data_IF_916747250389
#
_entry.id   IF_916747250389
#
_cell.length_a   1.000
_cell.length_b   1.000
_cell.length_c   1.000
_cell.angle_alpha   90.00
_cell.angle_beta   90.00
_cell.angle_gamma   90.00
#
_symmetry.space_group_name_H-M   'P 1'
#
loop_
_entity.id
_entity.type
_entity.pdbx_description
1 polymer ?
#
# COMPACT_ATOMS: atom_id res chain seq x y z
N UNK A 1 -20.29 7.31 -17.77
CA UNK A 1 -20.08 6.75 -17.72
C UNK A 1 -18.43 6.72 -17.21
N UNK A 2 -18.38 6.80 -16.01
CA UNK A 2 -16.71 6.26 -15.37
C UNK A 2 -15.88 5.23 -15.90
N UNK A 3 -14.96 5.32 -16.70
CA UNK A 3 -14.22 4.11 -17.26
C UNK A 3 -13.69 4.16 -15.51
N UNK A 4 -13.39 3.11 -15.35
CA UNK A 4 -13.13 1.90 -14.30
C UNK A 4 -11.59 1.69 -14.92
N UNK A 5 -10.78 3.23 -14.38
CA UNK A 5 -8.96 3.05 -14.88
C UNK A 5 -8.52 2.11 -14.42
N UNK A 6 -8.69 0.20 -14.39
CA UNK A 6 -8.23 -0.44 -13.89
C UNK A 6 -6.60 -0.70 -14.32
N UNK A 7 -5.63 0.51 -14.22
CA UNK A 7 -4.20 0.37 -13.85
C UNK A 7 -3.62 -0.80 -13.98
N UNK A 8 -3.05 -1.18 -14.50
CA UNK A 8 -2.27 -2.64 -14.46
C UNK A 8 -1.03 -2.35 -13.93
N UNK A 9 -0.57 -2.53 -12.87
CA UNK A 9 0.52 -2.38 -12.30
C UNK A 9 0.90 -3.57 -12.36
N UNK A 10 2.45 -3.61 -13.68
CA UNK A 10 2.64 -5.27 -13.81
C UNK A 10 4.43 -4.58 -12.96
N UNK A 11 4.74 -5.50 -12.34
CA UNK A 11 6.81 -5.10 -11.43
C UNK A 11 7.21 -5.80 -12.07
N UNK A 12 7.99 -5.67 -12.37
CA UNK A 12 9.31 -6.93 -12.86
C UNK A 12 10.33 -7.13 -11.56
N UNK A 13 10.05 -6.65 -10.62
CA UNK A 13 11.03 -6.83 -9.68
C UNK A 13 10.57 -6.27 -8.53
N UNK A 14 10.25 -7.09 -7.59
CA UNK A 14 9.60 -7.13 -5.99
C UNK A 14 10.68 -6.92 -4.79
N UNK A 15 10.50 -5.78 -3.72
CA UNK A 15 11.71 -6.12 -2.97
C UNK A 15 10.79 -6.22 -1.51
N UNK A 16 11.50 -7.19 -0.65
CA UNK A 16 10.56 -7.03 0.91
C UNK A 16 11.43 -6.48 1.65
N UNK A 17 11.17 -5.64 2.40
CA UNK A 17 11.73 -4.22 3.13
C UNK A 17 11.05 -4.52 4.68
N UNK A 18 12.12 -4.23 5.93
CA UNK A 18 11.30 -4.30 6.74
C UNK A 18 11.22 -2.48 7.40
N UNK A 19 9.88 -1.78 7.32
CA UNK A 19 9.94 -0.25 7.42
C UNK A 19 9.71 -0.34 9.11
N UNK A 20 10.60 0.34 9.53
CA UNK A 20 10.75 0.72 10.60
C UNK A 20 9.81 2.13 11.14
N UNK A 21 9.71 2.02 12.95
CA UNK A 21 8.41 3.07 13.40
C UNK A 21 9.19 4.65 12.99
N UNK A 22 8.07 5.64 12.73
CA UNK A 22 8.43 6.53 12.93
C UNK A 22 8.76 7.11 10.78
N UNK A 23 8.83 6.09 10.07
CA UNK A 23 8.58 6.41 9.01
C UNK A 23 8.04 7.02 8.19
N UNK A 24 7.76 8.05 7.74
CA UNK A 24 7.06 9.14 6.93
C UNK A 24 6.53 8.32 5.97
N UNK A 25 5.31 8.27 5.25
CA UNK A 25 4.68 7.43 4.28
C UNK A 25 3.73 8.35 3.98
N UNK A 26 3.30 8.82 2.30
CA UNK A 26 2.13 9.59 2.20
C UNK A 26 1.31 8.16 1.38
N UNK A 27 -0.03 8.53 1.07
CA UNK A 27 -0.79 7.75 0.20
C UNK A 27 -0.68 8.67 -1.48
N UNK A 28 -0.46 7.72 -2.40
CA UNK A 28 -0.27 8.63 -3.60
C UNK A 28 -1.93 8.55 -4.11
N UNK A 29 -1.31 9.94 -4.83
CA UNK A 29 -2.71 10.14 -5.66
C UNK A 29 -2.71 9.10 -6.81
N UNK A 30 -4.40 9.05 -6.87
CA UNK A 30 -4.78 7.33 -8.09
C UNK A 30 -4.53 6.26 -7.87
N UNK A 31 -3.85 6.00 -6.76
CA UNK A 31 -3.51 4.75 -6.58
C UNK A 31 -4.76 3.63 -5.81
N UNK A 32 -5.93 4.31 -5.38
CA UNK A 32 -7.36 3.73 -5.03
C UNK A 32 -7.93 2.52 -5.96
N UNK A 33 -7.66 1.63 -6.15
CA UNK A 33 -8.83 0.74 -7.09
C UNK A 33 -8.17 0.28 -8.15
N UNK A 34 -6.60 0.45 -7.85
CA UNK A 34 -5.08 -0.40 -8.59
C UNK A 34 -5.42 -1.55 -8.56
N UNK A 35 -4.69 -2.38 -9.44
CA UNK A 35 -4.66 -3.90 -9.58
C UNK A 35 -3.34 -4.09 -9.30
N UNK A 36 -2.86 -4.73 -8.66
CA UNK A 36 -1.00 -5.67 -8.71
C UNK A 36 -1.28 -6.57 -9.52
N UNK A 37 -0.38 -6.83 -10.37
CA UNK A 37 -0.27 -7.81 -11.41
C UNK A 37 1.52 -8.44 -11.06
N UNK A 38 1.57 -9.30 -10.50
CA UNK A 38 2.66 -10.33 -9.93
C UNK A 38 2.98 -11.58 -10.43
N UNK A 39 4.00 -11.47 -10.91
CA UNK A 39 4.17 -13.43 -11.92
C UNK A 39 2.95 -13.72 -12.82
N UNK A 40 2.02 -12.55 -13.63
CA UNK A 40 1.15 -12.98 -13.93
C UNK A 40 -0.16 -13.35 -13.24
N UNK A 41 -0.29 -12.84 -12.05
CA UNK A 41 -1.48 -13.35 -10.89
C UNK A 41 -1.75 -11.70 -10.78
N UNK A 42 -3.47 -11.59 -10.93
CA UNK A 42 -3.67 -10.33 -10.68
C UNK A 42 -4.31 -10.41 -8.89
N UNK A 43 -3.93 -9.27 -8.69
CA UNK A 43 -4.32 -9.34 -7.30
C UNK A 43 -5.54 -8.02 -6.77
N UNK A 44 -6.93 -7.98 -6.94
CA UNK A 44 -7.81 -7.28 -7.80
C UNK A 44 -8.27 -7.11 -5.99
N UNK A 45 -8.77 -8.73 -5.46
CA UNK A 45 -9.80 -8.32 -4.07
C UNK A 45 -9.68 -7.39 -2.71
N UNK A 46 -8.47 -7.41 -2.23
CA UNK A 46 -7.85 -6.40 -1.54
C UNK A 46 -6.40 -6.17 -1.72
N UNK A 47 -6.00 -5.13 -1.25
CA UNK A 47 -4.02 -4.45 -1.44
C UNK A 47 -3.58 -5.57 -0.34
N UNK A 48 -4.67 -5.91 0.59
CA UNK A 48 -3.85 -6.47 1.88
C UNK A 48 -3.40 -8.04 1.46
N UNK A 49 -4.37 -8.44 0.44
CA UNK A 49 -3.98 -9.83 -0.32
C UNK A 49 -2.77 -9.86 -1.18
N UNK A 50 -2.74 -8.80 -1.88
CA UNK A 50 -0.85 -8.24 -2.38
C UNK A 50 -0.02 -8.22 -1.25
N UNK A 51 -0.10 -7.87 -0.33
CA UNK A 51 0.89 -7.47 0.50
C UNK A 51 1.32 -8.70 1.19
N UNK A 52 0.22 -10.02 1.61
CA UNK A 52 0.28 -10.96 2.58
C UNK A 52 1.42 -12.13 1.53
N UNK A 53 0.88 -12.15 0.20
CA UNK A 53 1.36 -12.61 -0.81
C UNK A 53 2.98 -12.58 -1.29
N UNK A 54 3.46 -11.04 -1.45
CA UNK A 54 4.39 -10.49 -2.02
C UNK A 54 4.96 -10.31 -0.74
N UNK A 55 4.89 -10.40 0.55
CA UNK A 55 5.91 -10.58 1.64
C UNK A 55 6.32 -11.66 2.53
N UNK A 56 5.44 -12.56 2.13
CA UNK A 56 4.84 -13.86 2.94
C UNK A 56 4.83 -13.74 4.23
N UNK A 57 4.09 -12.28 4.44
CA UNK A 57 3.49 -11.86 5.88
C UNK A 57 2.18 -12.36 5.69
N UNK A 58 1.19 -11.76 7.44
CA UNK A 58 -0.06 -12.36 7.76
C UNK A 58 -0.31 -10.91 8.37
N UNK A 59 -1.09 -10.49 8.70
CA UNK A 59 -2.50 -9.51 9.47
C UNK A 59 -2.36 -9.85 10.59
N UNK A 60 -1.87 -11.71 10.98
CA UNK A 60 -2.14 -12.06 12.25
C UNK A 60 -0.56 -11.72 12.64
N UNK A 61 0.74 -11.62 12.25
CA UNK A 61 1.78 -11.45 12.47
C UNK A 61 2.10 -9.89 12.86
N UNK A 62 1.20 -8.89 12.35
CA UNK A 62 1.27 -7.82 12.80
C UNK A 62 -0.14 -7.43 13.84
N UNK A 63 0.06 -8.48 14.77
CA UNK A 63 -1.60 -8.34 15.66
C UNK A 63 -2.72 -7.80 15.28
N UNK A 64 -3.52 -7.85 13.95
CA UNK A 64 -4.28 -7.66 13.33
C UNK A 64 -4.27 -5.61 13.61
N UNK A 65 -3.58 -5.10 13.83
CA UNK A 65 -3.57 -3.94 14.27
C UNK A 65 -2.82 -2.50 12.81
N UNK A 66 -3.57 -1.79 12.48
CA UNK A 66 -3.07 -1.11 11.25
C UNK A 66 -1.98 -0.22 11.60
N UNK A 67 -1.10 -0.44 10.57
CA UNK A 67 0.83 0.45 11.30
C UNK A 67 0.49 2.07 11.23
N UNK A 68 -0.60 2.59 10.74
CA UNK A 68 -0.83 3.98 11.18
C UNK A 68 -0.56 4.66 12.60
N UNK A 69 -0.10 5.37 12.75
CA UNK A 69 0.33 5.90 14.43
C UNK A 69 -0.81 6.78 14.66
N UNK A 70 -1.34 7.55 13.37
CA UNK A 70 -2.86 8.18 13.73
C UNK A 70 -4.24 7.85 13.50
N UNK A 71 -4.00 6.02 13.51
CA UNK A 71 -5.27 5.10 13.56
C UNK A 71 -5.96 5.02 14.40
N UNK A 72 -7.54 5.76 14.78
CA UNK A 72 -8.15 5.85 15.45
C UNK A 72 -9.28 4.32 15.18
N UNK A 73 -8.89 3.57 14.19
CA UNK A 73 -9.64 2.42 14.02
C UNK A 73 -9.08 1.16 15.14
N UNK A 74 -9.83 0.57 15.81
CA UNK A 74 -9.39 -0.67 16.55
C UNK A 74 -9.99 -1.58 15.73
N UNK A 75 -10.62 -2.17 14.47
CA UNK A 75 -11.09 -3.38 14.12
C UNK A 75 -10.37 -3.81 13.82
N UNK A 76 -9.67 -5.29 13.82
CA UNK A 76 -8.84 -5.78 12.84
C UNK A 76 -9.16 -6.32 11.54
N UNK A 77 -10.58 -6.50 11.58
CA UNK A 77 -11.55 -6.74 9.96
C UNK A 77 -11.22 -5.29 9.56
N UNK A 78 -11.13 -4.29 9.22
CA UNK A 78 -10.38 -2.93 8.57
C UNK A 78 -9.45 -3.02 7.65
N UNK A 79 -8.47 -3.91 8.20
CA UNK A 79 -7.00 -4.04 7.43
C UNK A 79 -7.58 -3.87 5.91
N UNK A 80 -6.69 -3.40 5.09
CA UNK A 80 -7.07 -3.13 3.60
C UNK A 80 -5.84 -3.07 3.08
N UNK A 81 -4.81 -2.83 3.39
CA UNK A 81 -3.81 -2.38 2.27
C UNK A 81 -3.90 -0.63 1.77
N UNK A 82 -2.90 -0.62 1.33
CA UNK A 82 -2.74 0.83 0.71
C UNK A 82 -1.16 1.00 -0.09
N UNK A 83 -1.19 1.42 -1.25
CA UNK A 83 -0.08 2.07 -1.93
C UNK A 83 0.72 3.52 -0.94
N UNK A 84 1.84 3.15 -0.63
CA UNK A 84 2.34 4.62 -0.06
C UNK A 84 3.62 4.57 -0.80
N UNK A 85 4.05 6.04 -0.81
CA UNK A 85 5.40 6.72 -1.27
C UNK A 85 6.41 7.06 0.12
N UNK A 86 7.41 7.30 -0.16
CA UNK A 86 8.18 8.07 0.47
C UNK A 86 8.41 9.70 0.69
N UNK A 87 8.25 9.74 -1.01
CA UNK A 87 8.07 11.66 -1.47
C UNK A 87 6.79 12.10 -1.12
N UNK A 88 6.83 13.73 -1.39
CA UNK A 88 5.89 14.48 -0.85
C UNK A 88 4.18 13.91 -1.51
N UNK A 89 3.83 14.20 -0.90
CA UNK A 89 1.99 13.65 -1.23
C UNK A 89 1.65 13.85 -2.79
N UNK A 90 2.12 15.26 -3.35
CA UNK A 90 1.39 16.12 -4.56
C UNK A 90 1.36 15.65 -5.91
N UNK A 91 1.92 14.64 -6.16
CA UNK A 91 1.57 13.83 -7.42
C UNK A 91 1.29 12.69 -7.51
N UNK A 92 0.68 12.27 -8.61
CA UNK A 92 0.24 10.88 -8.98
C UNK A 92 1.78 10.04 -9.30
N UNK A 93 1.48 8.97 -8.91
CA UNK A 93 2.64 7.98 -9.12
C UNK A 93 3.40 8.06 -10.94
N UNK A 94 4.79 8.76 -10.93
CA UNK A 94 5.32 8.72 -12.15
C UNK A 94 5.67 7.09 -12.51
N UNK A 95 6.06 6.84 -14.11
CA UNK A 95 6.77 6.11 -14.22
C UNK A 95 8.16 6.14 -13.42
N UNK A 96 8.60 4.48 -13.09
CA UNK A 96 9.89 4.09 -12.44
C UNK A 96 10.26 4.47 -10.81
N UNK A 97 8.76 5.19 -10.19
CA UNK A 97 8.97 6.28 -8.87
C UNK A 97 8.16 4.64 -8.08
N UNK A 98 8.97 4.83 -7.07
CA UNK A 98 8.85 3.66 -5.87
C UNK A 98 8.11 3.84 -5.05
N UNK A 99 7.11 2.71 -4.85
CA UNK A 99 5.87 2.98 -3.88
C UNK A 99 5.92 1.30 -3.59
N UNK A 100 5.38 1.29 -2.01
CA UNK A 100 5.55 0.50 -1.08
C UNK A 100 3.92 0.10 -0.92
N UNK A 101 3.88 -1.57 -0.52
CA UNK A 101 2.27 -1.75 -0.39
C UNK A 101 2.44 -1.94 1.27
N UNK A 102 1.29 -1.42 1.97
CA UNK A 102 1.47 -1.22 3.80
C UNK A 102 0.29 -1.93 3.77
N UNK A 103 0.06 -2.73 5.60
CA UNK A 103 -1.37 -2.82 5.99
C UNK A 103 -1.92 -1.34 6.91
N UNK A 104 -2.52 -1.23 5.98
CA UNK A 104 -3.67 -0.11 6.50
C UNK A 104 -4.97 -0.11 6.67
N UNK A 105 -5.73 0.30 7.74
CA UNK A 105 -6.90 0.47 7.77
C UNK A 105 -7.92 1.15 6.93
N UNK A 106 -8.92 0.93 6.85
CA UNK A 106 -10.03 1.15 5.42
C UNK A 106 -9.38 2.99 5.62
N UNK A 107 -9.71 3.41 7.48
CA UNK A 107 -10.05 4.96 7.35
C UNK A 107 -8.92 5.37 7.01
N UNK A 108 -7.88 4.77 7.28
CA UNK A 108 -6.24 5.13 6.81
C UNK A 108 -6.09 5.13 5.47
N UNK A 109 -6.35 4.15 4.74
CA UNK A 109 -6.71 4.34 3.06
C UNK A 109 -7.07 5.49 2.36
N UNK A 110 -8.37 5.54 2.92
CA UNK A 110 -9.64 5.96 2.25
C UNK A 110 -9.33 7.54 2.86
N UNK A 111 -8.23 8.23 3.36
CA UNK A 111 -8.31 9.71 3.88
C UNK A 111 -7.66 10.87 2.63
N UNK A 112 -7.51 10.23 0.99
CA UNK A 112 -6.86 10.95 0.10
C UNK A 112 -5.45 11.27 0.48
N UNK A 113 -5.25 11.37 -0.69
CA UNK A 113 -3.89 12.00 -1.36
C UNK A 113 -3.25 12.95 -0.61
N UNK A 114 -2.37 13.12 0.37
CA UNK A 114 -1.89 14.20 1.50
C UNK A 114 -1.68 13.56 2.83
N UNK A 115 -1.89 12.74 3.16
CA UNK A 115 -2.07 12.62 4.32
C UNK A 115 -0.73 11.41 4.59
N UNK A 116 0.16 11.99 5.77
CA UNK A 116 1.22 11.49 6.34
C UNK A 116 0.19 10.40 7.09
N UNK A 117 1.33 9.03 6.71
CA UNK A 117 1.09 7.81 7.75
C UNK A 117 1.91 8.08 7.88
N UNK A 118 2.61 7.60 9.41
CA UNK A 118 3.42 7.26 10.64
C UNK A 118 3.11 6.07 11.07
N UNK A 119 4.91 5.34 10.52
CA UNK A 119 4.49 4.05 11.14
C UNK A 119 4.97 3.80 12.69
N UNK A 120 3.25 3.13 13.36
CA UNK A 120 3.82 2.94 14.80
C UNK A 120 4.38 1.32 14.87
N UNK A 121 4.53 0.92 13.84
CA UNK A 121 5.38 -1.18 13.78
C UNK A 121 6.29 -0.69 13.23
N UNK A 122 6.98 -1.93 13.49
CA UNK A 122 7.60 -2.40 11.96
C UNK A 122 6.69 -3.09 11.26
N UNK A 123 7.18 -3.01 10.27
CA UNK A 123 5.92 -3.42 9.06
C UNK A 123 6.97 -4.13 7.71
N UNK A 124 6.76 -5.44 7.29
CA UNK A 124 6.86 -5.77 5.91
C UNK A 124 6.32 -5.26 5.17
N UNK A 125 6.84 -4.41 4.00
CA UNK A 125 6.36 -3.71 2.75
C UNK A 125 7.21 -4.56 1.48
N UNK A 126 6.24 -4.56 0.42
CA UNK A 126 6.44 -4.74 -0.47
C UNK A 126 6.91 -3.50 -1.34
N UNK A 127 8.07 -3.35 -1.53
CA UNK A 127 9.17 -2.30 -2.33
C UNK A 127 8.90 -2.97 -3.96
N UNK A 128 8.20 -1.93 -4.55
CA UNK A 128 7.66 -1.74 -6.21
C UNK A 128 8.46 -0.70 -6.94
N UNK A 129 8.65 -0.64 -8.01
CA UNK A 129 8.31 0.50 -8.57
C UNK A 129 7.52 0.45 -9.67
N UNK A 130 6.67 1.79 -10.01
CA UNK A 130 5.29 2.07 -10.74
C UNK A 130 5.99 1.95 -12.42
N UNK A 131 5.45 1.17 -13.30
CA UNK A 131 5.85 0.69 -14.46
C UNK A 131 4.56 1.94 -15.53
N UNK A 132 3.73 2.62 -14.68
CA UNK A 132 3.16 3.56 -16.11
C UNK A 132 2.13 3.35 -16.48
N UNK A 133 1.14 4.09 -17.49
CA UNK A 133 0.02 3.83 -17.99
C UNK A 133 0.85 3.57 -19.63
#
# INVERSE_FOLDING_TARGET
MNKENNMELKSEYVEVEVLGYGLPLYNAIGSSGDKVIYEGIEYDSTMINAWEVLTGSSTIQIGGQCCNQHCTSSHPDDLVGAHVVLSQPTQALQPDEEFYIVPLCRGCNSSGPGKNIQLRCAVKAARMSWIGK
#
